data_IF_097285994652
#
_entry.id   IF_097285994652
#
_cell.length_a   1.000
_cell.length_b   1.000
_cell.length_c   1.000
_cell.angle_alpha   90.00
_cell.angle_beta   90.00
_cell.angle_gamma   90.00
#
_symmetry.space_group_name_H-M   'P 1'
#
loop_
_entity.id
_entity.type
_entity.pdbx_description
1 polymer ?
#
# COMPACT_ATOMS: atom_id res chain seq x y z
N UNK A 1 4.01 -9.24 -17.08
CA UNK A 1 3.53 -9.47 -16.12
C UNK A 1 1.93 -9.80 -16.14
N UNK A 2 1.26 -10.43 -15.20
CA UNK A 2 -0.37 -10.86 -15.67
C UNK A 2 -1.05 -9.81 -14.89
N UNK A 3 -2.28 -9.75 -15.57
CA UNK A 3 -3.16 -9.04 -14.79
C UNK A 3 -4.02 -9.59 -13.50
N UNK A 4 -4.30 -8.83 -12.39
CA UNK A 4 -4.79 -9.53 -11.08
C UNK A 4 -6.30 -10.25 -12.24
N UNK A 5 -7.26 -9.41 -12.56
CA UNK A 5 -8.30 -10.36 -13.07
C UNK A 5 -8.28 -11.53 -13.63
N UNK A 6 -6.98 -11.50 -14.64
CA UNK A 6 -6.67 -12.88 -14.97
C UNK A 6 -5.80 -13.70 -14.28
N UNK A 7 -4.95 -13.46 -13.75
CA UNK A 7 -4.76 -14.52 -12.34
C UNK A 7 -5.85 -15.24 -12.21
N UNK A 8 -6.95 -14.22 -11.71
CA UNK A 8 -8.14 -14.91 -10.82
C UNK A 8 -9.18 -15.22 -12.18
N UNK A 9 -8.89 -15.08 -13.17
CA UNK A 9 -9.75 -16.00 -14.47
C UNK A 9 -11.18 -14.99 -13.93
N UNK A 10 -11.37 -13.60 -13.85
CA UNK A 10 -12.39 -12.73 -13.71
C UNK A 10 -12.80 -11.64 -14.88
N UNK A 11 -13.59 -11.07 -14.97
CA UNK A 11 -13.79 -9.90 -15.67
C UNK A 11 -13.70 -8.93 -14.67
N UNK A 12 -13.07 -7.23 -15.37
CA UNK A 12 -12.95 -6.81 -14.87
C UNK A 12 -13.64 -5.78 -13.84
N UNK A 13 -14.76 -6.11 -14.13
CA UNK A 13 -16.36 -5.47 -13.44
C UNK A 13 -16.59 -6.39 -12.71
N UNK A 14 -16.18 -7.68 -12.53
CA UNK A 14 -16.57 -8.24 -11.15
C UNK A 14 -16.85 -7.53 -10.15
N UNK A 15 -17.95 -8.29 -9.77
CA UNK A 15 -18.55 -8.12 -8.01
C UNK A 15 -17.88 -8.78 -6.87
N UNK A 16 -18.08 -8.02 -5.81
CA UNK A 16 -16.98 -8.72 -4.18
C UNK A 16 -17.57 -10.46 -4.40
N UNK A 17 -18.73 -10.79 -4.46
CA UNK A 17 -18.90 -11.95 -4.60
C UNK A 17 -18.29 -12.94 -5.98
N UNK A 18 -17.79 -12.74 -6.86
CA UNK A 18 -17.15 -13.40 -7.65
C UNK A 18 -15.75 -12.94 -7.46
N UNK A 19 -15.36 -12.32 -7.39
CA UNK A 19 -13.78 -12.39 -7.01
C UNK A 19 -13.67 -13.03 -5.34
N UNK A 20 -14.21 -12.77 -4.32
CA UNK A 20 -14.33 -14.24 -3.39
C UNK A 20 -14.37 -15.93 -4.17
N UNK A 21 -15.69 -15.99 -4.65
CA UNK A 21 -15.78 -17.20 -4.93
C UNK A 21 -14.69 -17.80 -5.82
N UNK A 22 -13.98 -17.13 -7.04
CA UNK A 22 -13.20 -17.37 -7.87
C UNK A 22 -11.54 -17.53 -7.05
N UNK A 23 -10.79 -16.16 -6.06
CA UNK A 23 -10.44 -16.84 -5.13
C UNK A 23 -10.15 -18.08 -4.06
N UNK A 24 -11.60 -18.35 -3.78
CA UNK A 24 -11.68 -19.61 -3.03
C UNK A 24 -11.00 -20.89 -3.69
N UNK A 25 -11.87 -21.24 -5.23
CA UNK A 25 -11.66 -21.77 -6.08
C UNK A 25 -10.18 -22.39 -6.40
N UNK A 26 -9.26 -21.21 -6.63
CA UNK A 26 -8.10 -21.17 -6.69
C UNK A 26 -7.11 -21.81 -5.84
N UNK A 27 -7.46 -20.96 -4.85
CA UNK A 27 -6.91 -21.13 -3.52
C UNK A 27 -7.08 -22.86 -2.58
N UNK A 28 -7.91 -23.43 -3.23
CA UNK A 28 -7.70 -24.78 -3.26
C UNK A 28 -8.06 -25.44 -3.75
N UNK A 29 -7.14 -25.18 -5.33
CA UNK A 29 -7.02 -25.92 -6.43
C UNK A 29 -5.09 -25.87 -6.18
N UNK A 30 -4.20 -24.47 -5.65
CA UNK A 30 -3.06 -24.80 -5.63
C UNK A 30 -2.65 -24.40 -4.27
N UNK A 31 -3.50 -24.79 -3.29
CA UNK A 31 -2.65 -24.67 -1.88
C UNK A 31 -1.92 -26.43 -1.72
N UNK A 32 -0.85 -26.09 -1.25
CA UNK A 32 0.34 -26.45 -0.67
C UNK A 32 -0.33 -27.57 -0.49
N UNK A 33 -0.81 -28.43 0.73
CA UNK A 33 -1.88 -28.97 0.95
C UNK A 33 -2.07 -30.24 0.17
N UNK A 34 -2.80 -29.86 -0.94
CA UNK A 34 -3.35 -30.60 -2.48
C UNK A 34 -2.99 -31.16 -3.50
N UNK A 35 -1.31 -30.81 -3.23
CA UNK A 35 -0.41 -31.15 -4.36
C UNK A 35 0.33 -32.31 -4.11
N UNK A 36 0.10 -32.93 -5.00
CA UNK A 36 0.84 -34.63 -4.79
C UNK A 36 2.33 -34.46 -5.11
N UNK A 37 2.71 -35.44 -4.06
CA UNK A 37 3.91 -35.80 -4.34
C UNK A 37 4.75 -36.18 -5.89
N UNK A 38 5.54 -35.25 -6.30
CA UNK A 38 6.13 -35.26 -6.89
C UNK A 38 5.95 -34.09 -8.21
N UNK A 39 4.75 -32.89 -7.82
CA UNK A 39 4.63 -31.87 -8.42
C UNK A 39 5.23 -30.57 -8.08
N UNK A 40 5.90 -29.56 -8.61
CA UNK A 40 7.00 -28.80 -8.40
C UNK A 40 5.92 -27.88 -7.15
N UNK A 41 6.15 -28.36 -6.05
CA UNK A 41 5.52 -27.40 -4.85
C UNK A 41 5.78 -26.39 -4.85
N UNK A 42 7.27 -25.64 -5.29
CA UNK A 42 7.62 -24.61 -5.31
C UNK A 42 6.85 -23.92 -6.20
N UNK A 43 6.95 -23.77 -7.59
CA UNK A 43 5.77 -23.42 -8.79
C UNK A 43 4.41 -23.30 -8.12
N UNK A 44 3.88 -23.73 -7.53
CA UNK A 44 2.35 -23.64 -7.22
C UNK A 44 2.42 -22.65 -5.98
N UNK A 45 3.46 -22.84 -4.91
CA UNK A 45 3.04 -21.85 -4.10
C UNK A 45 3.96 -20.36 -4.24
N UNK A 46 4.36 -20.39 -5.84
CA UNK A 46 4.30 -18.81 -6.05
C UNK A 46 3.00 -18.50 -7.37
N UNK A 47 2.76 -19.44 -7.79
CA UNK A 47 1.26 -19.04 -8.19
C UNK A 47 0.09 -19.08 -7.33
N UNK A 48 -0.29 -19.90 -5.95
CA UNK A 48 -0.73 -19.58 -4.73
C UNK A 48 -0.16 -18.06 -4.19
N UNK A 49 0.27 -17.45 -4.05
CA UNK A 49 1.10 -16.63 -3.72
C UNK A 49 0.28 -15.19 -4.61
N UNK A 50 0.86 -15.60 -5.81
CA UNK A 50 0.04 -14.86 -7.01
C UNK A 50 -1.58 -14.63 -7.04
N UNK A 51 -1.93 -15.33 -6.84
CA UNK A 51 -3.44 -15.12 -6.57
C UNK A 51 -4.17 -14.86 -5.10
N UNK A 52 -2.98 -14.90 -4.20
CA UNK A 52 -3.13 -13.72 -3.06
C UNK A 52 -2.92 -12.65 -3.42
N UNK A 53 -2.04 -12.44 -3.79
CA UNK A 53 -1.60 -10.89 -4.52
C UNK A 53 -2.88 -10.22 -4.82
N UNK A 54 -3.15 -11.10 -6.03
CA UNK A 54 -4.14 -10.58 -6.91
C UNK A 54 -5.34 -10.10 -6.03
N UNK A 55 -6.14 -11.21 -5.43
CA UNK A 55 -7.65 -10.86 -4.48
C UNK A 55 -7.19 -9.85 -3.54
N UNK A 56 -6.13 -9.81 -2.71
CA UNK A 56 -6.09 -8.60 -1.81
C UNK A 56 -5.78 -7.14 -2.56
N UNK A 57 -5.44 -7.17 -3.63
CA UNK A 57 -5.67 -5.41 -4.44
C UNK A 57 -6.78 -5.36 -4.80
N UNK A 58 -7.63 -6.59 -5.63
CA UNK A 58 -9.11 -6.17 -6.08
C UNK A 58 -10.32 -6.87 -5.23
N UNK A 59 -9.89 -6.92 -4.00
CA UNK A 59 -11.12 -7.16 -3.04
C UNK A 59 -11.73 -5.91 -2.53
N UNK A 60 -10.00 -4.78 -1.99
CA UNK A 60 -10.68 -3.46 -1.49
C UNK A 60 -10.89 -2.67 -2.15
N UNK A 61 -12.14 -1.90 -2.17
CA UNK A 61 -12.54 -0.79 -3.32
C UNK A 61 -11.26 -0.13 -3.25
N UNK A 62 -10.63 0.72 -2.40
CA UNK A 62 -9.43 1.66 -2.62
C UNK A 62 -8.20 1.36 -3.22
N UNK A 63 -8.12 -0.19 -2.97
CA UNK A 63 -6.82 -0.61 -4.14
C UNK A 63 -6.91 -1.15 -4.68
N UNK A 64 -8.40 -1.29 -5.01
CA UNK A 64 -8.81 -1.65 -6.82
C UNK A 64 -9.04 -0.69 -7.46
N UNK A 65 -9.60 0.59 -7.09
CA UNK A 65 -9.50 1.90 -7.88
C UNK A 65 -8.20 2.18 -7.92
N UNK A 66 -7.59 2.02 -6.97
CA UNK A 66 -5.93 2.59 -7.52
C UNK A 66 -5.32 1.36 -8.81
N UNK A 67 -5.76 0.77 -8.79
CA UNK A 67 -4.74 -0.44 -9.36
C UNK A 67 -5.58 -0.47 -10.82
N UNK A 68 -6.71 -0.34 -10.53
CA UNK A 68 -7.29 -0.28 -12.56
C UNK A 68 -6.94 1.32 -12.81
N UNK A 69 -6.89 2.44 -12.12
CA UNK A 69 -6.04 3.55 -12.54
C UNK A 69 -4.80 3.42 -12.80
N UNK A 70 -4.08 2.43 -12.29
CA UNK A 70 -2.43 2.38 -12.79
C UNK A 70 -2.33 1.21 -13.56
N UNK A 71 -3.42 0.34 -13.95
CA UNK A 71 -3.19 -0.81 -14.69
C UNK A 71 -2.29 -1.54 -15.62
N UNK A 72 -2.13 0.18 -16.70
CA UNK A 72 -1.50 0.45 -17.86
C UNK A 72 0.07 -0.27 -17.24
N UNK A 73 0.47 0.64 -16.31
CA UNK A 73 1.60 0.82 -16.37
C UNK A 73 2.20 -0.08 -15.98
N UNK A 74 1.33 -0.75 -14.21
CA UNK A 74 2.10 -1.63 -13.91
C UNK A 74 1.99 -3.18 -15.12
N UNK A 75 1.16 -3.16 -15.69
CA UNK A 75 1.38 -4.47 -17.24
C UNK A 75 2.37 -3.86 -18.02
N UNK A 76 2.43 -2.21 -18.74
CA UNK A 76 3.94 -2.21 -19.60
C UNK A 76 4.96 -2.67 -19.29
N UNK A 77 5.25 -2.78 -17.71
CA UNK A 77 6.54 -3.19 -17.04
C UNK A 77 6.80 -4.34 -17.15
N UNK A 78 7.82 -4.94 -17.73
CA UNK A 78 8.08 -6.38 -18.19
C UNK A 78 7.96 -6.90 -19.21
N UNK A 79 7.98 -6.16 -20.87
CA UNK A 79 7.84 -6.55 -22.12
C UNK A 79 9.47 -6.78 -22.32
N UNK A 80 10.22 -7.82 -21.88
CA UNK A 80 12.19 -7.65 -21.56
C UNK A 80 12.79 -7.45 -23.39
N UNK A 81 11.69 -7.08 -24.03
CA UNK A 81 12.01 -6.10 -25.15
C UNK A 81 13.13 -5.29 -24.85
N UNK A 82 14.74 -5.18 -25.08
CA UNK A 82 15.69 -4.20 -25.00
C UNK A 82 15.59 -3.83 -26.25
N UNK A 83 14.50 -2.69 -26.26
CA UNK A 83 15.04 -1.86 -27.44
C UNK A 83 15.54 -1.11 -27.32
N UNK A 84 17.21 -1.57 -28.42
CA UNK A 84 17.97 -0.68 -28.88
C UNK A 84 17.70 0.92 -28.75
N UNK A 85 17.99 2.04 -27.81
CA UNK A 85 17.30 2.94 -28.66
C UNK A 85 17.45 4.23 -27.56
N UNK A 86 17.38 4.19 -26.35
CA UNK A 86 17.03 4.68 -24.86
C UNK A 86 17.62 3.98 -23.58
N UNK A 87 18.26 5.42 -22.96
CA UNK A 87 19.31 4.53 -21.99
C UNK A 87 19.20 5.27 -20.78
N UNK A 88 17.42 5.36 -20.57
CA UNK A 88 17.07 6.55 -19.40
C UNK A 88 15.31 6.09 -18.81
N UNK A 89 15.75 4.95 -18.31
CA UNK A 89 14.06 4.13 -17.54
C UNK A 89 14.98 3.26 -16.43
N UNK A 90 16.03 3.78 -16.11
CA UNK A 90 16.48 3.36 -14.61
C UNK A 90 15.35 4.11 -13.25
N UNK A 91 14.30 4.31 -13.01
CA UNK A 91 13.01 5.51 -12.45
C UNK A 91 12.58 4.46 -11.58
N UNK A 92 12.64 4.97 -10.20
CA UNK A 92 12.45 3.92 -9.00
C UNK A 92 10.27 3.99 -9.36
N UNK A 93 10.28 2.52 -9.50
CA UNK A 93 8.68 2.65 -9.52
C UNK A 93 8.71 2.10 -8.48
N UNK A 94 7.43 2.91 -7.36
CA UNK A 94 6.70 2.54 -6.93
C UNK A 94 5.70 1.54 -6.87
N UNK A 95 5.43 1.31 -7.90
CA UNK A 95 4.10 0.79 -8.32
C UNK A 95 4.27 -0.96 -8.65
N UNK A 96 5.87 -1.23 -8.39
CA UNK A 96 6.35 -2.45 -8.20
C UNK A 96 6.53 -3.18 -6.85
N UNK A 97 5.88 -2.32 -5.72
CA UNK A 97 5.98 -2.40 -4.37
C UNK A 97 4.62 -2.71 -3.89
N UNK A 98 3.44 -2.85 -5.01
CA UNK A 98 2.10 -3.22 -4.63
C UNK A 98 1.74 -4.83 -4.69
N UNK A 99 2.83 -5.68 -4.56
CA UNK A 99 2.73 -6.85 -4.51
C UNK A 99 2.94 -7.87 -3.31
N UNK A 100 2.01 -8.51 -2.38
CA UNK A 100 2.49 -9.46 -2.13
C UNK A 100 3.78 -10.51 -2.32
N UNK A 101 4.13 -10.66 -3.55
CA UNK A 101 5.13 -11.67 -3.90
C UNK A 101 5.85 -10.89 -4.21
N UNK A 102 6.52 -9.88 -3.96
CA UNK A 102 7.89 -9.38 -3.65
C UNK A 102 8.50 -9.71 -2.09
N UNK A 103 7.70 -10.30 -0.98
CA UNK A 103 8.56 -10.53 -0.28
C UNK A 103 8.03 -12.28 0.07
N UNK A 104 8.98 -12.46 1.23
CA UNK A 104 8.48 -14.09 1.63
C UNK A 104 8.29 -13.90 3.35
N UNK A 105 7.41 -13.84 3.85
CA UNK A 105 7.22 -13.70 5.63
C UNK A 105 7.39 -12.57 6.24
N UNK A 106 7.17 -12.51 7.54
CA UNK A 106 6.92 -11.07 8.04
C UNK A 106 8.35 -11.32 9.26
N UNK A 107 9.57 -11.43 8.10
CA UNK A 107 10.76 -11.92 9.30
C UNK A 107 11.57 -10.42 8.55
N UNK A 108 12.77 -10.28 9.20
CA UNK A 108 13.95 -9.36 8.67
C UNK A 108 15.08 -9.99 7.64
N UNK A 109 15.03 -11.06 6.90
CA UNK A 109 15.35 -12.08 6.14
C UNK A 109 15.88 -10.92 4.87
N UNK A 110 16.48 -11.09 3.99
CA UNK A 110 16.59 -10.34 2.73
C UNK A 110 14.90 -10.10 1.69
N UNK A 111 14.45 -11.34 2.01
CA UNK A 111 13.26 -11.43 0.85
C UNK A 111 11.89 -11.10 2.29
N UNK A 112 12.36 -10.61 3.49
CA UNK A 112 11.19 -10.71 4.55
C UNK A 112 10.61 -9.32 3.93
N UNK A 113 9.38 -9.33 4.72
CA UNK A 113 8.71 -8.16 4.88
C UNK A 113 9.24 -6.87 5.01
N UNK A 114 9.87 -6.95 6.28
CA UNK A 114 10.70 -5.81 6.77
C UNK A 114 11.87 -5.02 6.25
N UNK A 115 12.78 -6.29 5.79
CA UNK A 115 13.53 -5.73 5.28
C UNK A 115 13.57 -5.26 3.66
N UNK A 116 12.26 -5.35 2.74
CA UNK A 116 12.08 -5.36 1.43
C UNK A 116 11.25 -4.15 1.54
N UNK A 117 10.90 -3.15 2.36
CA UNK A 117 10.56 -2.41 2.56
C UNK A 117 10.92 -1.28 3.36
N UNK A 118 11.49 -1.16 3.99
CA UNK A 118 13.02 -0.65 4.78
C UNK A 118 13.62 -0.13 3.64
N UNK A 119 14.41 -1.27 2.44
CA UNK A 119 15.28 -0.98 1.45
C UNK A 119 14.31 0.14 0.31
N UNK A 120 13.12 -0.13 0.16
CA UNK A 120 11.94 0.65 -0.55
C UNK A 120 12.56 1.87 0.21
N UNK A 121 11.51 2.40 1.42
CA UNK A 121 11.61 3.71 1.75
C UNK A 121 13.06 4.33 2.05
N UNK A 122 14.09 3.82 2.25
CA UNK A 122 15.33 4.14 2.26
C UNK A 122 15.93 4.42 0.83
N UNK A 123 15.48 3.70 -0.49
CA UNK A 123 15.81 4.47 -1.34
C UNK A 123 15.45 5.27 -1.82
N UNK A 124 13.84 5.58 -1.60
CA UNK A 124 13.15 7.13 -1.75
C UNK A 124 13.50 8.11 -1.32
N UNK A 125 13.73 8.18 0.34
CA UNK A 125 14.47 8.96 0.68
C UNK A 125 15.96 9.37 0.70
N UNK A 126 16.72 8.21 0.00
CA UNK A 126 17.78 8.51 -0.54
C UNK A 126 17.97 9.53 -1.78
N UNK A 127 17.32 9.18 -2.73
CA UNK A 127 16.48 10.14 -3.84
C UNK A 127 16.50 11.56 -3.63
N UNK A 128 15.27 11.74 -2.69
CA UNK A 128 15.09 12.95 -1.92
C UNK A 128 16.46 13.89 -1.33
N UNK A 129 16.77 13.09 -0.71
CA UNK A 129 18.10 13.93 0.08
C UNK A 129 19.07 14.21 -1.13
N UNK A 130 19.35 13.32 -1.97
CA UNK A 130 20.20 13.74 -3.34
C UNK A 130 19.63 14.78 -4.09
N UNK A 131 18.05 15.10 -3.89
CA UNK A 131 16.98 16.60 -4.72
C UNK A 131 17.41 17.89 -3.76
N UNK A 132 16.98 17.53 -2.35
CA UNK A 132 17.95 18.54 -1.09
C UNK A 132 19.35 19.32 -1.33
N UNK A 133 19.79 18.30 -1.07
CA UNK A 133 21.40 18.61 -0.96
C UNK A 133 21.71 18.30 0.45
N UNK A 134 20.73 17.31 1.10
CA UNK A 134 20.87 17.57 2.76
C UNK A 134 21.05 15.77 3.27
N UNK A 135 21.65 15.25 4.14
CA UNK A 135 21.45 13.94 4.48
C UNK A 135 20.46 14.39 5.77
N UNK A 136 19.70 14.72 5.86
CA UNK A 136 18.41 14.33 6.72
C UNK A 136 17.71 13.08 6.70
N UNK A 137 17.52 12.29 7.68
CA UNK A 137 17.08 11.03 7.31
C UNK A 137 15.42 11.17 7.53
N UNK A 138 14.83 9.88 6.47
CA UNK A 138 13.59 9.98 6.84
C UNK A 138 13.85 8.82 8.10
N UNK A 139 12.57 9.06 9.35
CA UNK A 139 12.10 8.08 10.38
C UNK A 139 12.27 6.40 9.85
N UNK A 140 13.07 5.92 10.25
CA UNK A 140 13.24 4.46 9.53
C UNK A 140 12.31 3.46 9.98
N UNK A 141 11.91 2.70 8.73
CA UNK A 141 10.85 1.80 9.35
C UNK A 141 11.20 0.31 10.44
N UNK A 142 12.05 0.64 10.96
CA UNK A 142 12.96 -0.81 11.74
C UNK A 142 12.65 -1.77 11.38
N UNK A 143 12.74 -2.74 12.32
CA UNK A 143 12.50 -4.09 12.34
C UNK A 143 11.44 -5.08 12.92
N UNK A 144 11.32 -6.45 12.53
CA UNK A 144 10.03 -7.04 12.69
C UNK A 144 10.12 -6.57 14.78
N UNK A 145 11.13 -6.91 15.43
CA UNK A 145 10.70 -6.64 16.62
C UNK A 145 11.27 -5.03 16.89
N UNK A 146 10.86 -4.39 16.40
CA UNK A 146 10.87 -2.60 16.71
C UNK A 146 9.40 -2.27 17.09
N UNK A 147 8.95 -1.77 17.91
CA UNK A 147 7.94 -0.71 18.55
C UNK A 147 7.28 -0.49 17.32
N UNK A 148 6.28 -0.36 17.34
CA UNK A 148 4.72 0.51 16.36
C UNK A 148 5.35 1.48 15.85
N UNK A 149 5.76 1.57 14.28
CA UNK A 149 6.58 2.88 13.64
C UNK A 149 5.78 3.88 13.45
N UNK A 150 4.86 4.94 14.83
CA UNK A 150 4.11 5.74 14.47
C UNK A 150 4.66 6.43 13.86
N UNK A 151 5.95 6.99 14.49
CA UNK A 151 6.76 8.28 13.33
C UNK A 151 6.81 7.83 11.86
N UNK A 152 7.29 6.73 11.93
CA UNK A 152 7.81 6.57 10.06
C UNK A 152 6.20 6.71 9.47
N UNK A 153 5.11 6.09 10.10
CA UNK A 153 4.02 6.12 9.25
C UNK A 153 3.15 7.13 9.03
N UNK A 154 3.62 8.44 10.01
CA UNK A 154 3.19 10.12 9.94
C UNK A 154 3.72 10.61 9.19
N UNK A 155 5.02 10.54 8.77
CA UNK A 155 5.83 10.80 7.77
C UNK A 155 5.63 10.52 6.33
N UNK A 156 5.78 9.24 6.22
CA UNK A 156 5.39 8.70 4.47
C UNK A 156 3.95 8.72 4.16
N UNK A 157 3.05 8.95 5.10
CA UNK A 157 1.64 9.45 4.46
C UNK A 157 1.49 10.35 4.88
N UNK A 158 2.23 11.83 4.89
CA UNK A 158 2.34 13.16 4.43
C UNK A 158 3.61 13.23 3.93
N UNK A 159 3.87 12.66 2.77
CA UNK A 159 5.49 12.55 1.65
C UNK A 159 5.16 13.40 0.91
N UNK A 160 5.72 14.31 0.19
CA UNK A 160 5.65 15.28 -0.78
C UNK A 160 7.83 14.66 -1.12
N UNK A 161 7.89 14.73 -2.14
CA UNK A 161 9.40 14.63 -3.13
C UNK A 161 10.38 15.67 -3.52
N UNK A 162 11.16 15.80 -2.70
CA UNK A 162 12.06 16.99 -3.33
C UNK A 162 12.82 17.11 -4.85
N UNK A 163 12.80 15.74 -5.01
CA UNK A 163 12.87 15.31 -6.53
C UNK A 163 12.70 16.76 -7.78
N UNK A 164 13.50 16.85 -8.98
CA UNK A 164 13.13 18.10 -9.57
C UNK A 164 11.98 17.62 -10.67
N UNK A 165 11.79 16.47 -10.94
CA UNK A 165 11.11 15.70 -12.20
C UNK A 165 11.13 16.84 -13.88
N UNK A 166 12.41 17.33 -13.73
CA UNK A 166 12.82 18.24 -14.91
C UNK A 166 12.82 16.89 -16.17
N UNK A 167 13.07 15.63 -15.70
CA UNK A 167 12.99 14.41 -17.14
C UNK A 167 11.79 14.95 -17.60
N UNK A 168 10.71 15.37 -17.19
CA UNK A 168 9.44 15.12 -17.62
C UNK A 168 9.22 16.30 -18.78
N UNK A 169 10.10 17.05 -18.58
CA UNK A 169 10.00 18.41 -19.58
C UNK A 169 9.93 18.07 -20.81
N UNK A 170 9.41 18.42 -21.69
CA UNK A 170 8.75 18.39 -23.26
C UNK A 170 9.65 18.92 -24.01
N UNK A 171 9.50 20.17 -23.29
CA UNK A 171 10.51 21.07 -24.40
C UNK A 171 11.91 21.56 -24.00
N UNK A 172 12.64 22.10 -24.98
CA UNK A 172 13.81 22.95 -24.36
C UNK A 172 13.71 24.40 -25.00
N UNK A 173 13.20 25.06 -23.31
CA UNK A 173 13.38 26.15 -23.18
C UNK A 173 14.12 27.33 -24.52
N UNK A 174 15.68 27.39 -24.68
CA UNK A 174 16.32 27.36 -25.33
C UNK A 174 15.97 27.66 -27.19
N UNK A 175 15.25 26.59 -27.20
CA UNK A 175 14.65 26.44 -28.99
C UNK A 175 13.62 27.43 -29.28
N UNK A 176 13.43 28.20 -27.88
CA UNK A 176 12.02 28.63 -28.09
C UNK A 176 11.94 30.17 -29.56
N UNK A 177 11.34 29.94 -30.38
CA UNK A 177 11.00 31.20 -31.48
C UNK A 177 11.18 33.20 -31.02
N UNK A 178 9.97 32.80 -29.75
CA UNK A 178 9.81 34.35 -29.17
C UNK A 178 10.01 33.95 -27.69
N UNK A 179 9.71 35.19 -26.64
CA UNK A 179 9.68 35.21 -25.95
C UNK A 179 8.75 34.62 -25.11
N UNK A 180 7.37 34.90 -26.22
CA UNK A 180 5.98 34.11 -25.55
C UNK A 180 5.90 32.99 -25.54
N UNK A 181 6.40 32.13 -26.71
CA UNK A 181 6.77 30.64 -27.09
C UNK A 181 7.72 29.94 -25.95
N UNK A 182 8.27 30.69 -25.54
CA UNK A 182 9.16 30.28 -23.77
C UNK A 182 8.82 30.29 -23.09
N UNK A 183 7.50 31.52 -22.85
CA UNK A 183 6.55 31.29 -21.39
C UNK A 183 5.85 30.02 -21.81
N UNK A 184 4.75 29.88 -22.34
CA UNK A 184 4.50 28.76 -22.86
C UNK A 184 5.34 27.46 -22.67
N UNK A 185 6.20 27.11 -22.84
CA UNK A 185 6.77 26.02 -23.10
C UNK A 185 7.58 25.82 -21.78
N UNK A 186 7.86 26.67 -21.07
CA UNK A 186 7.70 26.67 -19.83
C UNK A 186 6.86 26.64 -18.74
N UNK A 187 5.43 27.01 -19.35
CA UNK A 187 4.54 26.77 -18.46
C UNK A 187 4.05 25.27 -18.74
N UNK A 188 4.18 24.78 -19.67
CA UNK A 188 4.02 23.25 -20.17
C UNK A 188 4.67 22.16 -18.97
N UNK A 189 6.30 22.46 -19.37
CA UNK A 189 7.07 21.95 -18.73
C UNK A 189 7.10 21.53 -17.23
N UNK A 190 6.32 23.03 -16.64
CA UNK A 190 6.12 23.15 -15.16
C UNK A 190 4.88 22.58 -15.03
N UNK A 191 3.87 22.38 -15.57
CA UNK A 191 2.79 21.63 -15.56
C UNK A 191 3.16 20.08 -15.45
N UNK A 192 3.88 19.48 -16.41
CA UNK A 192 4.35 18.39 -16.55
C UNK A 192 5.02 17.82 -15.36
N UNK A 193 5.96 18.67 -15.12
CA UNK A 193 6.84 18.45 -13.23
C UNK A 193 5.57 18.40 -12.30
N UNK A 194 4.95 19.20 -12.34
CA UNK A 194 4.12 19.23 -10.77
C UNK A 194 3.26 17.75 -11.20
N UNK A 195 2.64 17.64 -11.73
CA UNK A 195 1.63 16.70 -12.59
C UNK A 195 2.60 15.28 -11.65
N UNK A 196 3.94 14.96 -12.36
CA UNK A 196 4.73 13.90 -11.84
C UNK A 196 5.44 14.09 -10.82
N UNK A 197 5.71 14.97 -9.66
CA UNK A 197 5.71 15.00 -8.57
C UNK A 197 4.27 14.97 -7.83
N UNK A 198 3.00 15.38 -8.06
CA UNK A 198 1.75 14.87 -6.93
C UNK A 198 1.42 13.15 -7.54
N UNK A 199 1.70 13.07 -8.73
CA UNK A 199 1.87 11.61 -8.96
C UNK A 199 2.49 10.58 -7.60
N UNK A 200 3.69 10.75 -8.21
CA UNK A 200 4.45 9.85 -7.63
C UNK A 200 4.85 10.17 -6.08
N UNK A 201 4.63 11.42 -5.54
CA UNK A 201 4.05 11.63 -3.90
C UNK A 201 2.89 10.62 -3.47
N UNK A 202 1.66 10.70 -4.89
CA UNK A 202 0.32 10.25 -3.57
C UNK A 202 0.79 9.07 -4.04
N UNK A 203 1.40 8.56 -5.03
CA UNK A 203 2.01 6.75 -5.51
C UNK A 203 2.52 6.12 -3.33
N UNK A 204 3.50 6.87 -3.84
CA UNK A 204 4.36 6.42 -2.26
C UNK A 204 3.87 6.50 -1.25
N UNK A 205 2.63 7.83 -0.66
CA UNK A 205 1.46 7.79 0.29
C UNK A 205 1.01 6.79 0.41
N UNK A 206 0.13 6.28 -0.93
CA UNK A 206 -0.56 4.66 -0.97
C UNK A 206 0.17 3.63 -0.78
N UNK A 207 1.67 3.29 -0.85
CA UNK A 207 2.30 2.75 -0.33
C UNK A 207 2.53 2.56 1.10
N UNK A 208 2.91 3.59 1.69
CA UNK A 208 3.34 3.80 3.10
C UNK A 208 1.88 2.66 3.81
N UNK A 209 0.64 3.10 3.12
CA UNK A 209 -0.74 2.88 3.68
C UNK A 209 -0.83 1.52 3.20
N UNK A 210 -0.22 1.05 2.08
CA UNK A 210 -0.59 -0.73 1.93
C UNK A 210 0.22 -1.49 2.53
N UNK A 211 1.63 -0.87 3.38
CA UNK A 211 2.21 -1.64 4.34
C UNK A 211 2.16 -1.38 5.38
N UNK A 212 1.22 -0.63 5.95
CA UNK A 212 0.41 -0.42 7.28
C UNK A 212 -0.25 -1.20 7.33
N UNK A 213 -1.63 -1.67 6.49
CA UNK A 213 -2.09 -2.68 7.01
C UNK A 213 -1.51 -4.23 7.35
N UNK A 214 -0.91 -4.56 6.38
CA UNK A 214 0.02 -5.98 6.36
C UNK A 214 0.98 -5.92 7.43
N UNK A 215 1.60 -4.89 8.23
CA UNK A 215 2.25 -4.28 8.81
C UNK A 215 1.61 -5.23 10.20
N UNK A 216 2.81 -6.78 10.98
CA UNK A 216 1.67 -6.99 11.88
C UNK A 216 2.23 -6.51 13.40
N UNK A 217 2.90 -5.52 12.94
CA UNK A 217 3.31 -4.74 14.32
C UNK A 217 1.84 -3.78 14.44
N UNK A 218 1.40 -2.83 13.12
CA UNK A 218 0.41 -2.45 13.48
C UNK A 218 -1.14 -2.76 13.54
N UNK A 219 -1.22 -4.30 13.09
CA UNK A 219 -2.39 -5.06 13.13
C UNK A 219 -2.75 -5.74 14.75
N UNK A 220 -1.60 -5.97 15.43
CA UNK A 220 -1.15 -6.41 16.64
C UNK A 220 -1.80 -5.15 17.58
N UNK A 221 -1.10 -3.96 17.64
CA UNK A 221 -1.49 -2.56 18.54
C UNK A 221 -3.13 -2.09 17.90
N UNK A 222 -3.27 -2.80 16.52
CA UNK A 222 -5.11 -2.15 16.21
C UNK A 222 -5.94 -2.87 16.83
N UNK A 223 -5.61 -4.18 17.06
CA UNK A 223 -6.33 -5.33 18.05
C UNK A 223 -6.54 -5.16 19.36
N UNK A 224 -5.04 -4.79 19.78
CA UNK A 224 -5.13 -4.81 21.49
C UNK A 224 -5.61 -3.15 21.58
N UNK A 225 -6.01 -2.45 20.80
CA UNK A 225 -6.45 -1.21 21.08
C UNK A 225 -7.91 -1.10 20.78
N UNK A 226 -8.56 -2.09 19.66
CA UNK A 226 -10.07 -2.56 19.50
C UNK A 226 -10.61 -3.20 21.15
N UNK A 227 -9.66 -4.33 21.38
CA UNK A 227 -10.18 -5.09 22.67
C UNK A 227 -9.84 -4.17 23.61
N UNK A 228 -9.05 -2.94 24.37
CA UNK A 228 -9.11 -2.09 25.22
C UNK A 228 -10.71 -0.95 24.62
N UNK A 229 -10.86 -0.91 24.29
CA UNK A 229 -12.00 -0.04 23.94
C UNK A 229 -13.32 -0.76 23.33
N UNK A 230 -13.38 -2.14 23.51
CA UNK A 230 -14.38 -2.85 24.27
C UNK A 230 -14.75 -2.92 25.51
N UNK A 231 -13.62 -3.62 26.32
CA UNK A 231 -13.80 -3.90 27.59
C UNK A 231 -13.75 -2.40 28.26
N UNK A 232 -13.56 -1.28 27.81
CA UNK A 232 -13.73 0.07 28.16
C UNK A 232 -15.33 0.30 28.25
N UNK A 233 -16.02 -0.03 27.12
CA UNK A 233 -17.47 0.16 26.73
C UNK A 233 -17.90 -0.58 27.35
N UNK A 234 -17.78 -1.81 27.69
CA UNK A 234 -18.51 -3.09 28.83
C UNK A 234 -18.30 -2.24 30.00
N UNK A 235 -17.48 -2.05 30.66
CA UNK A 235 -17.10 -1.29 32.08
C UNK A 235 -18.08 0.03 31.85
N UNK A 236 -18.12 0.98 31.42
CA UNK A 236 -19.17 2.20 31.04
C UNK A 236 -20.48 1.33 31.29
N UNK A 237 -20.94 0.09 30.21
CA UNK A 237 -22.10 -0.22 29.76
C UNK A 237 -22.25 -0.74 31.43
N UNK A 238 -22.11 -1.59 32.54
CA UNK A 238 -22.59 -1.88 33.16
C UNK A 238 -22.34 -1.27 34.36
N UNK A 239 -21.63 -0.06 34.16
CA UNK A 239 -22.21 1.04 35.56
C UNK A 239 -22.81 1.72 35.15
N UNK A 240 -23.61 1.92 33.86
CA UNK A 240 -24.20 2.45 33.93
C UNK A 240 -25.94 2.01 33.92
N UNK A 241 -25.66 0.32 34.02
CA UNK A 241 -26.91 -0.44 33.90
C UNK A 241 -27.10 -1.18 35.63
N UNK A 242 -26.21 -0.67 36.88
CA UNK A 242 -25.62 -0.49 37.92
C UNK A 242 -26.45 0.64 38.96
N UNK A 243 -26.41 2.19 38.31
CA UNK A 243 -26.88 3.46 38.57
C UNK A 243 -28.33 2.99 37.86
N UNK A 244 -28.58 2.66 36.93
CA UNK A 244 -30.06 2.61 36.32
C UNK A 244 -30.92 1.69 37.61
N UNK A 245 -30.22 0.29 37.86
CA UNK A 245 -30.87 -0.53 39.07
C UNK A 245 -31.00 0.30 40.20
N UNK A 246 -29.95 0.91 40.48
CA UNK A 246 -29.95 1.61 41.75
C UNK A 246 -30.93 2.72 42.23
N UNK A 247 -31.29 3.35 40.96
CA UNK A 247 -32.11 4.44 41.45
C UNK A 247 -33.32 3.66 40.43
N UNK A 248 -34.22 2.84 40.37
CA UNK A 248 -35.07 2.02 39.83
C UNK A 248 -35.80 1.50 41.63
N UNK A 249 -34.83 0.89 42.43
CA UNK A 249 -34.43 0.60 43.77
C UNK A 249 -35.09 1.38 44.78
N UNK A 250 -34.55 2.69 44.94
CA UNK A 250 -34.67 3.85 45.46
C UNK A 250 -35.51 4.48 45.09
N UNK A 251 -36.29 4.67 43.76
CA UNK A 251 -37.52 5.12 43.30
C UNK A 251 -38.68 4.14 44.00
N UNK A 252 -38.82 2.96 43.92
CA UNK A 252 -39.72 1.57 44.60
C UNK A 252 -39.67 2.12 46.07
N UNK A 253 -38.71 1.90 46.91
CA UNK A 253 -38.78 2.36 48.12
C UNK A 253 -39.09 3.68 48.55
N UNK A 254 -39.11 4.80 48.11
CA UNK A 254 -39.73 5.75 47.90
C UNK A 254 -41.67 5.14 47.55
N UNK A 255 -41.62 5.38 46.63
CA UNK A 255 -43.52 4.75 45.77
C UNK A 255 -43.88 3.89 47.40
N UNK A 256 -43.46 2.86 48.12
CA UNK A 256 -43.65 2.41 49.15
C UNK A 256 -44.16 2.85 50.62
N UNK A 257 -43.27 3.76 50.71
CA UNK A 257 -43.66 4.71 52.15
C UNK A 257 -44.61 5.91 51.93
N UNK A 258 -45.26 5.43 51.08
CA UNK A 258 -46.97 6.09 51.05
C UNK A 258 -47.79 5.31 51.16
#
# INVERSE_FOLDING_TARGET
>A
MRCHYEVLGVERDATAGELRKAFHKLALKWHPDKIKDGQDVEAATQVFQEIQSAYEVVSYPQERAWYDDHREQILRGDDGTHHDGDADDDRFDVMRFFSTSIYKGFKDDDRGFYSVYRGVFEEIDALDQAARGDSTPAPSFGSSTSEVPHAFYDYWRSYMTDQSFSWLDQYKTTDAPSREIRRLMEKDNKKARDTGKKTFSANVRALADYVRKRDKRMIKHAQEKEALRLSQAADKAAAAAARKLAFEAEKAAFQASW
#
